data_IF_739811168821
#
_entry.id   IF_739811168821
#
_cell.length_a   1.000
_cell.length_b   1.000
_cell.length_c   1.000
_cell.angle_alpha   90.00
_cell.angle_beta   90.00
_cell.angle_gamma   90.00
#
_symmetry.space_group_name_H-M   'P 1'
#
loop_
_entity.id
_entity.type
_entity.pdbx_description
1 polymer ?
#
# COMPACT_ATOMS: atom_id res chain seq x y z
N UNK A 1 -68.47 37.12 56.96
CA UNK A 1 -68.02 37.32 55.22
C UNK A 1 -66.76 37.49 54.98
N UNK A 2 -66.22 36.53 54.75
CA UNK A 2 -64.57 36.52 54.25
C UNK A 2 -64.29 36.64 52.45
N UNK A 3 -64.17 38.13 52.24
CA UNK A 3 -63.47 38.10 51.15
C UNK A 3 -62.32 36.92 50.53
N UNK A 4 -62.44 37.00 49.60
CA UNK A 4 -61.01 35.95 49.04
C UNK A 4 -60.39 36.69 48.22
N UNK A 5 -59.01 36.94 48.22
CA UNK A 5 -58.48 37.49 47.50
C UNK A 5 -57.44 36.46 46.33
N UNK A 6 -57.80 36.78 45.28
CA UNK A 6 -56.92 35.86 44.46
C UNK A 6 -55.88 36.91 43.74
N UNK A 7 -54.46 35.83 44.43
CA UNK A 7 -53.17 35.92 43.78
C UNK A 7 -52.92 35.59 41.92
N UNK A 8 -52.66 36.46 41.43
CA UNK A 8 -52.68 36.27 39.79
C UNK A 8 -50.79 36.01 40.00
N UNK A 9 -50.46 35.10 40.12
CA UNK A 9 -48.68 34.90 39.80
C UNK A 9 -49.02 34.88 38.31
N UNK A 10 -47.85 36.04 37.61
CA UNK A 10 -47.51 35.83 36.63
C UNK A 10 -46.02 35.00 36.12
N UNK A 11 -46.08 33.60 35.52
CA UNK A 11 -44.97 33.20 35.38
C UNK A 11 -44.32 33.52 34.01
N UNK A 12 -43.60 34.35 33.90
CA UNK A 12 -42.04 34.79 33.22
C UNK A 12 -42.02 33.68 32.34
N UNK A 13 -41.66 32.76 31.53
CA UNK A 13 -41.06 31.78 30.59
C UNK A 13 -39.52 32.71 30.16
N UNK A 14 -38.35 32.38 30.98
CA UNK A 14 -36.61 32.92 29.99
C UNK A 14 -36.68 31.61 29.37
N UNK A 15 -36.96 31.55 28.02
CA UNK A 15 -36.21 31.10 26.96
C UNK A 15 -34.86 30.69 27.32
N UNK A 16 -34.21 30.15 27.22
CA UNK A 16 -32.57 29.49 27.55
C UNK A 16 -32.34 29.66 26.18
N UNK A 17 -31.74 30.41 24.99
CA UNK A 17 -30.66 30.46 24.18
C UNK A 17 -29.76 29.63 24.18
N UNK A 18 -29.24 28.36 24.43
CA UNK A 18 -28.63 27.52 24.53
C UNK A 18 -27.21 27.53 23.65
N UNK A 19 -26.36 27.85 23.36
CA UNK A 19 -25.08 28.23 22.52
C UNK A 19 -25.46 27.24 21.62
N UNK A 20 -25.39 26.88 20.18
CA UNK A 20 -25.49 25.71 18.89
C UNK A 20 -23.49 25.17 19.58
N UNK A 21 -23.41 23.74 20.13
CA UNK A 21 -22.26 23.37 20.22
C UNK A 21 -21.43 23.18 18.72
N UNK A 22 -20.65 23.21 18.78
CA UNK A 22 -19.68 22.43 17.50
C UNK A 22 -20.40 21.55 16.75
N UNK A 23 -20.44 22.03 15.47
CA UNK A 23 -20.98 20.67 14.34
C UNK A 23 -20.59 19.61 14.45
N UNK A 24 -20.22 18.41 15.00
CA UNK A 24 -19.76 17.15 14.72
C UNK A 24 -19.70 16.95 13.09
N UNK A 25 -18.59 17.65 12.35
CA UNK A 25 -18.29 17.58 11.10
C UNK A 25 -18.14 15.96 11.09
N UNK A 26 -19.23 15.12 10.51
CA UNK A 26 -18.89 13.88 9.92
C UNK A 26 -17.93 13.49 9.23
N UNK A 27 -16.84 12.77 10.14
CA UNK A 27 -16.27 12.23 9.21
C UNK A 27 -16.39 10.93 8.21
N UNK A 28 -16.41 11.94 6.98
CA UNK A 28 -16.56 11.00 6.00
C UNK A 28 -15.88 10.07 6.26
N UNK A 29 -16.45 8.55 5.65
CA UNK A 29 -15.34 7.05 5.42
C UNK A 29 -14.52 8.11 4.54
N UNK A 30 -12.60 7.35 4.78
CA UNK A 30 -11.91 8.39 4.25
C UNK A 30 -11.60 7.03 2.80
N UNK A 31 -11.33 8.31 1.67
CA UNK A 31 -11.32 7.82 0.34
C UNK A 31 -10.89 6.62 0.14
N UNK A 32 -11.65 5.23 -0.30
CA UNK A 32 -10.43 4.31 -0.20
C UNK A 32 -10.70 4.61 -1.70
N UNK A 33 -9.48 3.20 -2.68
CA UNK A 33 -9.46 3.14 -3.79
C UNK A 33 -10.58 2.81 -4.20
N UNK A 34 -11.46 3.63 -5.26
CA UNK A 34 -12.35 2.43 -5.59
C UNK A 34 -12.41 2.14 -7.15
N UNK A 35 -12.03 1.35 -7.48
CA UNK A 35 -11.51 1.00 -8.92
C UNK A 35 -13.11 -0.26 -9.37
N UNK A 36 -12.98 0.17 -10.81
CA UNK A 36 -14.37 -1.00 -11.57
C UNK A 36 -13.40 -2.44 -11.64
N UNK A 37 -14.00 -3.38 -12.29
CA UNK A 37 -12.94 -4.90 -12.25
C UNK A 37 -11.90 -4.61 -13.68
N UNK A 38 -12.12 -3.63 -14.77
CA UNK A 38 -11.44 -3.47 -15.87
C UNK A 38 -10.19 -2.59 -15.12
N UNK A 39 -10.18 -2.08 -14.57
CA UNK A 39 -9.31 -1.07 -13.85
C UNK A 39 -8.75 -2.17 -13.16
N UNK A 40 -8.96 -2.62 -12.18
CA UNK A 40 -8.64 -4.06 -11.02
C UNK A 40 -7.56 -4.66 -12.14
N UNK A 41 -8.06 -5.20 -13.19
CA UNK A 41 -7.31 -6.17 -14.03
C UNK A 41 -6.14 -4.99 -14.87
N UNK A 42 -6.43 -4.13 -15.28
CA UNK A 42 -5.22 -3.23 -16.13
C UNK A 42 -4.49 -2.94 -14.84
N UNK A 43 -4.85 -2.62 -13.68
CA UNK A 43 -3.62 -2.75 -12.64
C UNK A 43 -2.75 -3.73 -11.93
N UNK A 44 -3.31 -5.00 -12.02
CA UNK A 44 -2.69 -6.43 -11.80
C UNK A 44 -1.80 -6.43 -13.12
N UNK A 45 -1.84 -6.02 -14.45
CA UNK A 45 -1.32 -6.54 -15.62
C UNK A 45 0.11 -5.53 -15.16
N UNK A 46 -0.41 -4.02 -15.32
CA UNK A 46 0.86 -3.01 -14.78
C UNK A 46 1.81 -3.79 -13.38
N UNK A 47 1.60 -4.27 -12.80
CA UNK A 47 2.30 -4.66 -11.30
C UNK A 47 3.01 -5.71 -11.97
N UNK A 48 2.10 -6.46 -12.60
CA UNK A 48 3.00 -7.64 -13.69
C UNK A 48 4.35 -7.68 -14.11
N UNK A 49 4.26 -6.59 -15.05
CA UNK A 49 4.88 -6.22 -16.42
C UNK A 49 5.85 -5.16 -15.31
N UNK A 50 5.67 -4.58 -14.00
CA UNK A 50 7.19 -3.90 -13.41
C UNK A 50 7.62 -4.90 -12.65
N UNK A 51 6.63 -5.76 -12.25
CA UNK A 51 7.76 -6.96 -11.16
C UNK A 51 8.48 -7.42 -11.77
N UNK A 52 8.21 -8.39 -12.72
CA UNK A 52 8.22 -9.52 -13.41
C UNK A 52 8.25 -9.16 -14.84
N UNK A 53 8.44 -8.34 -15.85
CA UNK A 53 8.48 -8.28 -16.90
C UNK A 53 6.75 -9.00 -17.84
N UNK A 54 6.22 -9.32 -16.95
CA UNK A 54 4.99 -9.92 -17.76
C UNK A 54 5.06 -11.27 -17.75
N UNK A 55 6.12 -11.82 -17.50
CA UNK A 55 6.31 -13.45 -17.97
C UNK A 55 6.53 -14.12 -16.92
N UNK A 56 5.72 -15.41 -17.08
CA UNK A 56 5.17 -16.42 -16.35
C UNK A 56 6.40 -17.24 -15.37
N UNK A 57 7.66 -17.35 -16.45
CA UNK A 57 9.10 -17.32 -15.39
C UNK A 57 9.39 -16.42 -13.99
N UNK A 58 9.13 -15.25 -14.60
CA UNK A 58 9.19 -14.29 -13.50
C UNK A 58 7.97 -14.05 -12.21
N UNK A 59 7.23 -15.19 -12.27
CA UNK A 59 6.34 -14.98 -10.91
C UNK A 59 7.32 -15.70 -9.64
N UNK A 60 8.09 -16.39 -9.89
CA UNK A 60 9.13 -16.87 -8.85
C UNK A 60 10.47 -16.49 -8.99
N UNK A 61 10.82 -15.61 -7.94
CA UNK A 61 12.33 -14.86 -8.38
C UNK A 61 13.17 -14.84 -6.92
N UNK A 62 14.18 -15.13 -7.07
CA UNK A 62 15.13 -14.83 -6.13
C UNK A 62 16.07 -13.98 -6.64
N UNK A 63 16.31 -12.82 -6.36
CA UNK A 63 17.09 -11.76 -6.40
C UNK A 63 18.53 -11.50 -6.26
N UNK A 64 19.24 -11.11 -6.57
CA UNK A 64 20.58 -10.68 -6.79
C UNK A 64 20.76 -10.03 -4.86
N UNK A 65 21.29 -10.54 -4.05
CA UNK A 65 21.54 -9.75 -2.67
C UNK A 65 20.38 -10.04 -1.86
N UNK A 66 19.34 -11.07 -2.26
CA UNK A 66 18.21 -11.01 -1.25
C UNK A 66 18.26 -12.48 -0.52
N UNK A 67 18.01 -12.28 0.90
CA UNK A 67 17.88 -14.16 1.31
C UNK A 67 16.80 -14.61 1.23
N UNK A 68 16.09 -14.51 0.39
CA UNK A 68 14.20 -14.73 0.12
C UNK A 68 14.16 -15.07 -1.30
N UNK A 69 13.22 -15.72 -1.79
CA UNK A 69 12.60 -15.40 -2.78
C UNK A 69 11.52 -14.73 -2.86
N UNK A 70 11.05 -14.01 -4.19
CA UNK A 70 9.67 -13.40 -4.29
C UNK A 70 9.34 -13.83 -5.34
N UNK A 71 7.81 -14.26 -4.92
CA UNK A 71 6.62 -14.75 -5.74
C UNK A 71 5.07 -13.96 -6.10
N UNK A 72 4.71 -14.46 -6.75
CA UNK A 72 3.61 -13.70 -7.32
C UNK A 72 3.92 -12.43 -8.49
N UNK A 73 2.79 -11.47 -8.24
CA UNK A 73 2.78 -10.30 -9.28
C UNK A 73 3.06 -9.50 -8.81
N UNK A 74 2.97 -9.40 -7.24
CA UNK A 74 3.32 -8.14 -5.81
C UNK A 74 4.66 -9.01 -5.27
N UNK A 75 5.49 -10.00 -6.29
CA UNK A 75 6.80 -10.23 -5.33
C UNK A 75 6.75 -10.32 -4.45
N UNK A 76 5.59 -11.06 -3.12
CA UNK A 76 5.30 -11.89 -2.24
C UNK A 76 6.76 -12.14 -1.61
N UNK A 77 7.16 -11.62 -0.49
CA UNK A 77 8.19 -12.16 0.56
C UNK A 77 8.16 -13.79 1.08
N UNK A 78 8.67 -14.45 0.85
CA UNK A 78 8.59 -16.03 1.55
C UNK A 78 10.00 -16.13 2.14
N UNK A 79 9.93 -16.01 3.40
CA UNK A 79 11.62 -16.16 4.52
C UNK A 79 11.64 -18.10 4.27
N UNK A 80 13.41 -18.10 4.27
CA UNK A 80 13.35 -19.59 4.59
C UNK A 80 13.32 -19.71 6.15
N UNK A 81 13.81 -21.42 6.54
CA UNK A 81 13.33 -21.52 7.59
C UNK A 81 14.22 -21.13 8.63
N UNK A 82 14.13 -20.02 9.93
CA UNK A 82 14.89 -19.69 11.06
C UNK A 82 15.50 -18.08 10.16
N UNK A 83 14.90 -17.79 9.02
CA UNK A 83 15.52 -16.26 8.60
C UNK A 83 14.54 -15.66 8.49
N UNK A 84 14.47 -13.91 9.11
CA UNK A 84 14.10 -12.97 9.74
C UNK A 84 14.64 -11.52 8.81
N UNK A 85 13.85 -11.02 7.93
CA UNK A 85 14.57 -10.27 7.14
C UNK A 85 14.39 -8.90 7.84
N UNK A 86 14.23 -7.83 7.31
CA UNK A 86 13.68 -6.24 7.54
C UNK A 86 12.37 -6.18 7.34
N UNK A 87 12.06 -6.90 5.90
CA UNK A 87 10.61 -6.81 5.45
C UNK A 87 9.59 -7.02 5.98
N UNK A 88 8.51 -7.01 5.66
CA UNK A 88 7.43 -7.69 6.36
C UNK A 88 7.28 -9.16 5.37
N UNK A 89 7.28 -9.74 5.79
CA UNK A 89 6.83 -11.64 5.00
C UNK A 89 5.48 -11.45 4.68
N UNK A 90 5.50 -11.10 3.18
CA UNK A 90 3.89 -11.31 2.63
C UNK A 90 3.23 -12.36 2.17
N UNK A 91 4.11 -13.39 1.82
CA UNK A 91 3.49 -14.50 0.97
C UNK A 91 2.40 -15.41 1.98
N UNK A 92 2.66 -15.85 3.44
CA UNK A 92 1.43 -16.34 4.56
C UNK A 92 0.38 -15.15 4.63
N UNK A 93 0.32 -13.51 4.40
CA UNK A 93 -0.97 -12.81 4.34
C UNK A 93 -1.27 -13.31 3.09
N UNK A 94 -1.13 -12.90 1.94
CA UNK A 94 -1.03 -13.48 1.13
C UNK A 94 -1.98 -15.17 0.41
N UNK A 95 -1.52 -16.05 0.96
CA UNK A 95 -1.80 -17.64 1.06
C UNK A 95 -3.14 -17.40 2.17
N UNK A 96 -3.23 -16.66 2.95
CA UNK A 96 -4.29 -16.79 3.78
C UNK A 96 -5.03 -16.15 3.43
N UNK A 97 -5.13 -15.12 2.67
CA UNK A 97 -6.25 -14.38 1.93
C UNK A 97 -6.81 -14.83 0.67
N UNK A 98 -6.00 -16.05 -0.17
CA UNK A 98 -6.41 -16.51 -0.93
C UNK A 98 -7.11 -17.87 -0.91
N UNK A 99 -6.97 -18.47 0.43
CA UNK A 99 -7.96 -19.61 0.99
C UNK A 99 -9.22 -19.14 1.85
N UNK A 100 -9.31 -17.71 2.17
CA UNK A 100 -10.32 -17.14 2.79
C UNK A 100 -11.59 -17.06 1.02
N UNK A 101 -10.78 -16.70 0.20
CA UNK A 101 -11.69 -16.74 -1.11
C UNK A 101 -11.58 -17.57 -2.10
N UNK A 102 -11.66 -19.09 -0.89
CA UNK A 102 -11.65 -20.47 -1.52
C UNK A 102 -10.93 -21.03 -2.78
N UNK A 103 -9.89 -19.94 -2.74
CA UNK A 103 -8.26 -20.66 -3.53
C UNK A 103 -7.92 -22.12 -3.02
N UNK A 104 -7.45 -22.51 -3.33
CA UNK A 104 -7.06 -23.89 -3.32
C UNK A 104 -5.14 -23.91 -4.29
N UNK A 105 -4.61 -23.32 -3.15
CA UNK A 105 -3.45 -23.36 -3.40
C UNK A 105 -2.27 -24.47 -3.69
N UNK A 106 -1.17 -24.90 -4.38
CA UNK A 106 -1.03 -26.54 -4.09
C UNK A 106 0.06 -26.44 -2.40
N UNK A 107 -0.01 -27.59 -2.59
CA UNK A 107 0.84 -27.54 -0.90
C UNK A 107 2.44 -27.03 -0.51
N UNK A 108 2.57 -27.12 -1.60
CA UNK A 108 4.26 -26.15 -1.43
C UNK A 108 4.44 -24.84 -0.93
N UNK A 109 3.08 -24.19 -1.37
CA UNK A 109 2.14 -22.36 -0.94
C UNK A 109 2.02 -23.06 0.53
N UNK A 110 1.69 -23.89 0.56
CA UNK A 110 0.75 -23.76 2.28
C UNK A 110 1.99 -24.44 3.17
N UNK A 111 3.70 -24.29 3.09
CA UNK A 111 4.43 -24.42 4.40
C UNK A 111 4.51 -23.02 4.61
N UNK A 112 4.68 -23.10 6.29
CA UNK A 112 5.19 -22.20 6.77
C UNK A 112 6.40 -21.42 6.47
N UNK A 113 7.04 -22.03 6.15
CA UNK A 113 8.81 -21.02 5.70
C UNK A 113 9.19 -21.34 4.26
N UNK A 114 9.91 -20.64 3.56
CA UNK A 114 9.97 -21.51 2.08
C UNK A 114 10.76 -22.50 1.78
N UNK A 115 10.50 -23.50 0.89
CA UNK A 115 11.15 -24.76 0.77
C UNK A 115 12.18 -24.89 0.18
N UNK A 116 13.34 -23.79 -0.05
CA UNK A 116 14.06 -23.64 -0.48
C UNK A 116 14.87 -22.34 0.33
N UNK A 117 16.56 -22.76 0.98
CA UNK A 117 17.20 -22.36 2.19
C UNK A 117 18.04 -21.60 1.44
N UNK A 118 18.26 -21.51 0.08
CA UNK A 118 19.25 -21.06 -0.56
C UNK A 118 18.54 -20.52 -1.99
N UNK A 119 19.57 -19.37 -2.70
CA UNK A 119 19.04 -19.26 -4.02
C UNK A 119 19.77 -20.31 -4.75
N UNK A 120 20.69 -20.98 -4.57
CA UNK A 120 21.15 -22.37 -5.41
C UNK A 120 19.80 -23.17 -5.36
N UNK A 121 19.53 -23.79 -4.13
CA UNK A 121 18.15 -24.95 -4.20
C UNK A 121 17.03 -24.09 -5.19
N UNK A 122 16.65 -23.19 -4.55
CA UNK A 122 15.73 -22.21 -5.74
C UNK A 122 15.95 -22.57 -6.82
N UNK A 123 17.21 -22.28 -7.98
CA UNK A 123 17.68 -22.22 -8.86
C UNK A 123 17.73 -23.93 -9.60
N UNK A 124 17.84 -24.61 -8.69
CA UNK A 124 18.10 -26.14 -8.68
C UNK A 124 16.16 -26.47 -9.15
N UNK A 125 15.78 -26.28 -8.25
CA UNK A 125 14.46 -26.88 -8.32
C UNK A 125 13.57 -26.14 -9.39
N UNK A 126 13.59 -25.14 -10.26
CA UNK A 126 13.83 -23.73 -11.14
C UNK A 126 12.57 -24.33 -12.08
N UNK A 127 13.37 -25.11 -12.72
CA UNK A 127 12.02 -26.46 -13.49
C UNK A 127 11.60 -27.71 -13.03
N UNK A 128 11.89 -27.87 -11.30
CA UNK A 128 11.63 -28.71 -11.11
C UNK A 128 9.66 -28.77 -10.71
N UNK A 129 8.79 -30.05 -10.60
CA UNK A 129 7.28 -30.40 -10.29
C UNK A 129 6.81 -29.19 -9.81
N UNK A 130 7.03 -29.00 -8.56
CA UNK A 130 7.15 -28.48 -6.89
C UNK A 130 6.85 -26.89 -8.15
N UNK A 131 7.78 -26.45 -8.50
CA UNK A 131 7.95 -25.06 -8.50
C UNK A 131 7.01 -24.32 -9.85
N UNK A 132 7.39 -25.88 -10.92
CA UNK A 132 6.24 -25.81 -12.27
C UNK A 132 4.71 -25.53 -11.57
N UNK A 133 4.27 -26.62 -10.12
CA UNK A 133 3.09 -26.23 -10.37
C UNK A 133 2.72 -24.74 -9.73
N UNK A 134 3.47 -24.73 -8.44
CA UNK A 134 3.41 -23.21 -7.82
C UNK A 134 3.29 -22.22 -9.07
N UNK A 135 4.06 -22.25 -9.97
CA UNK A 135 3.94 -20.89 -11.04
C UNK A 135 2.87 -20.83 -11.95
N UNK A 136 2.45 -22.19 -12.42
CA UNK A 136 0.97 -22.26 -12.78
C UNK A 136 -0.33 -21.83 -12.25
N UNK A 137 -0.07 -22.61 -10.75
CA UNK A 137 -1.08 -21.46 -10.04
C UNK A 137 -1.16 -20.36 -9.53
N UNK A 138 -0.19 -19.42 -9.83
CA UNK A 138 0.23 -18.12 -9.73
C UNK A 138 -0.47 -17.21 -10.70
N UNK A 139 0.34 -17.80 -11.90
CA UNK A 139 -0.19 -17.40 -12.99
C UNK A 139 -1.88 -17.07 -13.14
N UNK A 140 -2.70 -18.57 -12.87
CA UNK A 140 -3.40 -18.48 -13.42
C UNK A 140 -4.70 -17.94 -11.94
N UNK A 141 -3.72 -17.56 -11.11
CA UNK A 141 -4.61 -16.54 -9.84
C UNK A 141 -4.04 -15.08 -9.65
N UNK A 142 -3.65 -14.04 -11.13
CA UNK A 142 -3.57 -12.99 -11.41
C UNK A 142 -4.55 -12.07 -10.79
N UNK A 143 -5.57 -12.16 -10.89
CA UNK A 143 -6.71 -11.80 -10.15
C UNK A 143 -7.09 -11.59 -8.84
N UNK A 144 -6.82 -12.66 -8.28
CA UNK A 144 -6.83 -13.43 -6.49
C UNK A 144 -5.52 -12.49 -5.97
N UNK A 145 -4.67 -12.23 -6.62
CA UNK A 145 -3.12 -11.59 -6.05
C UNK A 145 -3.70 -9.71 -6.72
N UNK A 146 -4.03 -9.53 -7.71
CA UNK A 146 -4.28 -8.10 -7.85
C UNK A 146 -5.19 -7.85 -6.74
N UNK A 147 -6.46 -8.25 -6.35
CA UNK A 147 -7.14 -8.14 -4.95
C UNK A 147 -6.96 -8.20 -3.98
N UNK A 148 -5.77 -8.86 -3.63
CA UNK A 148 -4.86 -8.68 -2.02
C UNK A 148 -4.13 -7.66 -2.37
N UNK A 149 -3.35 -7.28 -3.27
CA UNK A 149 -2.82 -6.01 -3.15
C UNK A 149 -3.48 -4.84 -3.27
N UNK A 150 -4.99 -4.68 -3.93
CA UNK A 150 -5.23 -3.30 -3.42
C UNK A 150 -6.17 -3.35 -2.75
N UNK A 151 -6.05 -4.74 -1.77
CA UNK A 151 -6.74 -4.75 -0.27
C UNK A 151 -5.52 -3.92 0.49
N UNK A 152 -4.41 -4.20 0.43
CA UNK A 152 -3.43 -3.92 1.11
C UNK A 152 -2.84 -2.02 1.03
N UNK A 153 -3.34 -1.98 0.04
CA UNK A 153 -3.55 0.11 -0.49
C UNK A 153 -4.45 0.42 0.38
N UNK A 154 -5.92 0.04 0.54
CA UNK A 154 -7.34 0.67 0.96
C UNK A 154 -6.59 0.44 2.11
N UNK A 155 -6.08 -0.53 2.99
CA UNK A 155 -5.73 -0.49 4.52
C UNK A 155 -4.48 0.68 4.83
N UNK A 156 -3.74 0.92 3.70
CA UNK A 156 -2.50 1.92 4.19
C UNK A 156 -3.23 3.36 4.99
N UNK A 157 -3.75 4.08 4.18
CA UNK A 157 -4.14 5.11 4.18
C UNK A 157 -4.95 5.15 6.15
N UNK A 158 -4.94 4.60 6.95
CA UNK A 158 -5.59 4.51 8.09
C UNK A 158 -4.19 4.61 9.27
N UNK A 159 -3.37 3.34 8.48
CA UNK A 159 -2.41 3.04 9.52
C UNK A 159 -0.90 4.37 8.80
N UNK A 160 -1.13 5.05 7.77
CA UNK A 160 -0.47 5.84 7.65
C UNK A 160 -0.79 7.32 8.18
N UNK A 161 -1.76 7.60 8.48
CA UNK A 161 -2.45 9.08 9.17
C UNK A 161 -2.53 8.53 10.52
N UNK A 162 -2.62 7.15 11.47
CA UNK A 162 -2.67 6.99 12.54
C UNK A 162 -0.60 7.31 12.65
N UNK A 163 0.25 6.76 12.12
CA UNK A 163 1.55 6.88 12.49
C UNK A 163 1.89 8.32 12.04
N UNK A 164 1.64 9.20 10.98
CA UNK A 164 1.81 10.60 10.53
C UNK A 164 1.51 11.43 11.80
N UNK A 165 2.60 12.69 11.94
CA UNK A 165 2.88 13.69 12.77
C UNK A 165 1.59 14.48 12.74
N UNK A 166 0.93 15.05 13.82
CA UNK A 166 0.00 15.51 13.87
C UNK A 166 -0.37 16.88 12.91
N UNK A 167 0.76 17.29 13.32
CA UNK A 167 1.03 18.56 11.99
C UNK A 167 0.51 18.09 10.37
N UNK A 168 1.06 16.85 9.95
CA UNK A 168 1.17 16.49 8.41
C UNK A 168 -0.02 15.57 8.10
N UNK A 169 -1.02 15.06 8.73
CA UNK A 169 -2.43 14.33 8.98
C UNK A 169 -3.26 14.88 7.69
N UNK A 170 -3.35 16.09 8.09
CA UNK A 170 -4.27 16.44 6.90
C UNK A 170 -3.93 17.07 6.22
N UNK A 171 -2.53 17.24 5.29
CA UNK A 171 -1.84 17.22 4.29
C UNK A 171 -1.67 16.36 3.71
N UNK A 172 -1.23 15.09 4.25
CA UNK A 172 -1.04 13.91 3.77
C UNK A 172 -2.45 13.26 3.26
N UNK A 173 -3.70 13.35 4.02
CA UNK A 173 -4.88 13.05 3.86
C UNK A 173 -5.27 13.64 2.58
N UNK A 174 -5.05 15.12 2.22
CA UNK A 174 -5.69 16.01 1.72
C UNK A 174 -4.99 15.35 0.11
N UNK A 175 -3.73 14.81 0.15
CA UNK A 175 -3.17 14.53 -0.77
C UNK A 175 -3.39 12.91 -1.36
N UNK A 176 -3.74 12.11 -0.72
CA UNK A 176 -3.89 10.50 -1.10
C UNK A 176 -5.46 11.64 -1.70
N UNK A 177 -5.94 11.97 -1.08
CA UNK A 177 -7.68 12.37 -1.77
C UNK A 177 -7.43 12.76 -3.38
N UNK A 178 -6.49 13.93 -3.71
CA UNK A 178 -6.12 14.54 -4.78
C UNK A 178 -5.83 13.39 -5.88
N UNK A 179 -4.74 12.39 -5.57
CA UNK A 179 -4.25 11.36 -6.13
C UNK A 179 -5.66 10.17 -6.45
N UNK A 180 -6.17 10.31 -5.38
CA UNK A 180 -7.03 8.98 -5.95
C UNK A 180 -8.53 9.09 -6.45
N UNK A 181 -8.30 10.32 -7.09
CA UNK A 181 -9.40 11.05 -7.97
C UNK A 181 -9.57 10.35 -9.48
N UNK A 182 -8.59 9.71 -10.06
CA UNK A 182 -8.29 8.97 -11.56
C UNK A 182 -7.68 7.72 -11.12
N UNK A 183 -8.70 6.93 -12.48
CA UNK A 183 -7.65 5.35 -12.83
C UNK A 183 -5.76 5.32 -12.54
N UNK A 184 -5.10 6.45 -13.36
CA UNK A 184 -3.61 6.39 -12.81
C UNK A 184 -3.26 6.43 -11.86
N UNK A 185 -3.91 7.60 -10.82
CA UNK A 185 -3.55 8.09 -9.56
C UNK A 185 -3.85 6.52 -8.41
N UNK A 186 -4.85 6.06 -8.66
CA UNK A 186 -5.62 4.74 -8.03
C UNK A 186 -4.49 3.87 -8.23
N UNK A 187 -3.76 3.75 -9.41
CA UNK A 187 -2.82 2.97 -9.88
C UNK A 187 -1.06 3.04 -9.03
N UNK A 188 -0.77 4.56 -8.83
CA UNK A 188 0.20 5.21 -8.32
C UNK A 188 -0.30 4.73 -7.15
N UNK A 189 -1.30 4.94 -6.20
CA UNK A 189 -1.50 4.65 -4.73
C UNK A 189 -0.70 2.89 -4.39
N UNK A 190 -1.94 2.21 -5.08
CA UNK A 190 -1.57 0.88 -5.34
C UNK A 190 0.00 0.00 -5.75
N UNK A 191 0.72 0.68 -6.31
CA UNK A 191 1.68 0.29 -6.76
C UNK A 191 3.02 0.80 -6.04
N UNK A 192 2.63 1.71 -5.38
CA UNK A 192 3.45 1.97 -4.87
C UNK A 192 3.61 1.76 -3.63
N UNK A 193 2.39 1.49 -2.70
CA UNK A 193 2.01 0.66 -1.29
C UNK A 193 3.02 -0.91 -1.87
N UNK A 194 2.67 -1.85 -3.03
CA UNK A 194 3.04 -3.18 -3.19
C UNK A 194 4.72 -2.95 -2.97
N UNK A 195 5.36 -1.71 -3.84
CA UNK A 195 6.97 -1.23 -4.10
C UNK A 195 7.61 -0.99 -3.02
N UNK A 196 7.04 -0.39 -1.68
CA UNK A 196 7.88 0.52 -1.14
C UNK A 196 7.15 0.59 0.62
N UNK A 197 5.92 -0.41 0.30
CA UNK A 197 5.37 0.07 1.51
C UNK A 197 4.63 1.24 1.93
N UNK A 198 3.92 0.59 3.39
CA UNK A 198 3.17 2.54 3.51
C UNK A 198 3.64 3.52 4.33
N UNK A 199 5.53 3.03 4.66
CA UNK A 199 6.01 3.66 5.24
C UNK A 199 5.91 4.22 6.42
N UNK A 200 5.09 3.20 7.50
CA UNK A 200 4.78 3.27 9.34
C UNK A 200 5.74 2.68 10.06
N UNK A 201 6.92 1.73 8.77
CA UNK A 201 7.50 0.76 9.57
C UNK A 201 8.77 1.70 10.07
N UNK A 202 8.94 1.32 11.80
CA UNK A 202 10.32 2.21 11.97
C UNK A 202 11.83 1.48 11.47
N UNK A 203 11.65 0.35 11.02
CA UNK A 203 12.96 0.00 10.52
C UNK A 203 13.58 -0.03 8.91
N UNK A 204 12.24 0.59 8.21
CA UNK A 204 12.24 1.02 7.04
C UNK A 204 12.60 2.25 7.00
N UNK A 205 13.79 2.47 7.51
CA UNK A 205 14.63 3.72 7.49
C UNK A 205 16.24 3.71 7.47
N UNK A 206 16.51 4.96 6.68
CA UNK A 206 18.13 4.94 6.90
C UNK A 206 18.07 6.43 7.29
N UNK A 207 19.04 7.00 8.19
CA UNK A 207 19.65 8.13 9.18
C UNK A 207 17.61 8.94 9.75
N UNK A 208 17.18 8.18 9.69
CA UNK A 208 15.30 8.69 10.13
C UNK A 208 14.44 9.08 9.16
N UNK A 209 15.20 8.80 7.56
CA UNK A 209 14.30 8.90 6.83
C UNK A 209 13.86 7.92 6.17
N UNK A 210 12.19 8.07 5.74
CA UNK A 210 11.37 6.40 5.52
C UNK A 210 11.34 6.95 4.13
N UNK A 211 10.90 6.15 3.56
CA UNK A 211 10.80 5.93 1.71
C UNK A 211 9.13 5.40 1.20
N UNK A 212 8.33 4.89 2.24
CA UNK A 212 6.95 4.36 1.85
C UNK A 212 6.19 5.53 1.40
N UNK A 213 5.01 4.96 1.23
CA UNK A 213 3.80 5.97 0.93
C UNK A 213 3.29 7.15 1.79
N UNK A 214 3.65 7.06 2.96
CA UNK A 214 3.48 8.34 4.02
C UNK A 214 4.40 9.15 3.55
N UNK A 215 5.75 9.09 3.51
CA UNK A 215 6.42 9.90 3.08
C UNK A 215 6.69 10.53 1.84
N UNK A 216 5.86 9.72 0.92
CA UNK A 216 5.62 10.51 -0.89
C UNK A 216 4.58 11.16 -0.40
N UNK A 217 3.57 11.23 0.17
CA UNK A 217 2.62 11.93 0.60
C UNK A 217 2.98 13.45 1.15
N UNK A 218 3.51 12.81 2.52
CA UNK A 218 3.69 14.27 3.01
C UNK A 218 5.04 15.07 1.74
N UNK A 219 5.82 14.27 1.09
CA UNK A 219 6.37 15.30 0.23
C UNK A 219 5.95 16.02 -1.19
N UNK A 220 4.91 15.47 -1.11
CA UNK A 220 3.95 16.15 -2.19
C UNK A 220 3.63 17.94 -2.06
N UNK A 221 4.28 18.44 -3.32
CA UNK A 221 3.33 20.16 -3.54
C UNK A 221 2.28 19.81 -3.47
N UNK A 222 1.65 21.41 -3.23
CA UNK A 222 0.39 21.25 -3.43
C UNK A 222 -0.06 21.60 -4.82
N UNK A 223 -0.80 20.82 -5.42
CA UNK A 223 -1.39 20.56 -6.53
C UNK A 223 -3.15 20.60 -6.83
N UNK A 224 -3.22 20.64 -7.84
CA UNK A 224 -5.05 20.24 -8.26
C UNK A 224 -5.09 18.65 -8.64
N UNK A 225 -6.34 18.60 -7.76
CA UNK A 225 -7.00 17.00 -7.74
C UNK A 225 -6.66 16.64 -9.31
N UNK A 226 -6.34 15.02 -9.53
CA UNK A 226 -6.12 14.22 -10.88
C UNK A 226 -5.25 14.30 -11.34
N UNK A 227 -5.18 14.38 -12.65
CA UNK A 227 -3.48 14.22 -13.41
C UNK A 227 -2.71 15.16 -12.82
N UNK A 228 -2.67 16.16 -12.28
CA UNK A 228 -1.48 16.96 -12.14
C UNK A 228 -0.96 16.44 -10.37
N UNK A 229 -2.02 15.62 -9.69
CA UNK A 229 -1.43 15.19 -8.22
C UNK A 229 -0.95 14.12 -8.50
N UNK A 230 -1.31 13.03 -9.75
CA UNK A 230 -0.98 11.97 -10.04
C UNK A 230 0.44 12.14 -10.31
N UNK A 231 0.90 13.38 -11.62
CA UNK A 231 2.47 13.64 -11.46
C UNK A 231 2.82 14.25 -10.51
N UNK A 232 2.86 14.70 -9.64
CA UNK A 232 3.34 15.86 -8.09
C UNK A 232 3.66 14.07 -7.38
N UNK A 233 2.65 13.61 -7.49
CA UNK A 233 3.14 11.99 -6.63
C UNK A 233 3.96 11.07 -7.22
N UNK A 234 3.91 10.80 -8.74
CA UNK A 234 5.72 10.40 -9.40
C UNK A 234 6.51 11.18 -9.33
N UNK A 235 6.85 12.84 -9.08
CA UNK A 235 7.68 13.47 -8.83
C UNK A 235 8.45 13.62 -7.32
N UNK A 236 7.34 13.32 -5.94
CA UNK A 236 7.91 13.21 -4.97
C UNK A 236 8.00 11.82 -4.49
N UNK A 237 7.57 10.82 -5.43
CA UNK A 237 8.22 9.32 -4.51
C UNK A 237 9.52 9.41 -5.32
N UNK A 238 9.73 9.88 -6.53
CA UNK A 238 11.72 10.22 -7.00
C UNK A 238 12.32 10.63 -6.13
N UNK A 239 11.69 11.71 -5.49
CA UNK A 239 12.41 12.70 -4.28
C UNK A 239 12.76 11.75 -3.51
N UNK A 240 12.06 10.90 -2.85
CA UNK A 240 12.16 10.14 -1.45
C UNK A 240 12.94 9.10 -1.99
N UNK A 241 12.90 8.17 -2.88
CA UNK A 241 13.96 7.36 -3.60
C UNK A 241 14.99 7.47 -3.92
N UNK A 242 15.35 8.94 -4.30
CA UNK A 242 16.75 9.61 -3.95
C UNK A 242 17.44 9.70 -2.98
N UNK A 243 16.54 10.73 -2.03
CA UNK A 243 16.94 10.46 -0.59
C UNK A 243 17.57 9.25 0.32
N UNK A 244 16.17 8.49 -0.13
CA UNK A 244 16.86 7.00 0.17
C UNK A 244 18.13 6.39 0.15
N UNK A 245 18.17 5.90 -1.28
CA UNK A 245 19.44 6.26 -1.58
C UNK A 245 20.60 6.89 -1.23
N UNK A 246 20.60 8.45 -1.12
CA UNK A 246 21.57 8.98 -0.73
C UNK A 246 22.11 8.70 0.77
N UNK A 247 20.84 8.01 1.49
CA UNK A 247 21.26 7.76 2.90
C UNK A 247 21.59 6.53 3.19
N UNK A 248 21.37 5.85 2.08
CA UNK A 248 21.18 4.27 2.38
C UNK A 248 22.96 3.61 2.65
N UNK A 249 23.34 2.77 3.79
CA UNK A 249 24.59 2.35 3.85
C UNK A 249 25.21 1.85 2.34
N UNK A 250 26.46 1.87 2.06
CA UNK A 250 27.48 2.14 1.32
C UNK A 250 27.25 0.34 0.56
N UNK A 251 27.81 -0.63 1.60
CA UNK A 251 27.36 -1.98 1.15
C UNK A 251 26.10 -2.17 0.73
N UNK A 252 25.30 -1.63 0.87
CA UNK A 252 23.81 -1.94 0.03
C UNK A 252 24.23 -1.57 -1.66
N UNK A 253 24.96 -0.75 -2.36
CA UNK A 253 24.96 -0.40 -3.39
C UNK A 253 23.60 -0.12 -4.48
N UNK A 254 22.92 0.67 -3.64
CA UNK A 254 21.25 0.99 -3.65
C UNK A 254 20.86 2.18 -5.09
N UNK A 255 22.25 2.75 -5.28
CA UNK A 255 22.61 3.77 -6.61
C UNK A 255 22.43 3.06 -7.69
N UNK A 256 22.62 1.51 -7.85
CA UNK A 256 22.32 1.12 -9.62
C UNK A 256 21.08 0.30 -9.24
N UNK A 257 20.01 0.83 -8.27
CA UNK A 257 18.79 0.48 -8.77
C UNK A 257 17.77 2.02 -8.93
N UNK A 258 18.78 3.02 -8.73
CA UNK A 258 18.03 4.02 -9.06
C UNK A 258 17.19 4.42 -10.23
N UNK A 259 17.64 3.60 -11.55
CA UNK A 259 16.84 4.42 -12.82
C UNK A 259 16.03 3.96 -12.92
N UNK A 260 15.62 2.15 -12.22
CA UNK A 260 14.90 1.38 -12.65
C UNK A 260 13.71 1.88 -11.59
N UNK A 261 13.93 1.95 -10.22
CA UNK A 261 13.02 3.04 -9.67
C UNK A 261 12.42 4.13 -10.04
N UNK A 262 13.48 5.18 -10.74
CA UNK A 262 12.60 6.37 -11.29
C UNK A 262 11.83 6.14 -12.68
N UNK A 263 12.25 5.00 -12.99
CA UNK A 263 11.51 4.36 -14.48
C UNK A 263 10.08 4.08 -13.91
N UNK A 264 9.83 3.27 -13.52
CA UNK A 264 8.87 2.53 -12.30
C UNK A 264 8.02 3.40 -11.93
N UNK A 265 8.17 4.66 -11.09
CA UNK A 265 7.68 5.72 -10.62
C UNK A 265 7.34 6.92 -11.71
N UNK A 266 8.12 7.39 -13.10
CA UNK A 266 7.36 7.69 -14.52
C UNK A 266 6.20 7.14 -14.51
N UNK A 267 5.79 5.81 -14.74
CA UNK A 267 4.77 5.30 -15.07
C UNK A 267 2.91 5.94 -14.41
N UNK A 268 3.51 6.32 -12.93
CA UNK A 268 2.61 7.20 -12.49
C UNK A 268 1.58 8.23 -12.93
N UNK A 269 2.34 8.89 -13.24
CA UNK A 269 1.82 10.24 -14.63
C UNK A 269 1.46 9.94 -15.59
N UNK A 270 2.02 8.84 -16.19
CA UNK A 270 0.87 8.70 -17.46
C UNK A 270 -0.80 7.85 -17.32
N UNK A 271 -1.17 8.11 -18.05
CA UNK A 271 -2.46 6.98 -18.28
C UNK A 271 -2.33 5.33 -18.17
N UNK A 272 -3.29 4.86 -17.39
CA UNK A 272 -3.26 3.18 -17.10
C UNK A 272 -3.49 2.60 -18.29
#
# INVERSE_FOLDING_TARGET
>A
MQAARFACSLVVLLAACAPAGPSSAQVGNPPSVNLSPGETAAIGRKIWQNESGGTVAGLTTWNGGEEFPSLGIGHFIWYPAGFQGRFEESWPHFIAFARQRGANPPAVALEADSPWNSKAEFQKDFNGPRMTGLREWLAGSVGLQTDYIVGRSRAALPKVLAAAPASERARIEANYRKVATTPQGNYALVDYVNFKGDGTQASERYNGYGWGLMQVLGEMKDVPAGAAAATEFSAAAKRVLSRRIANSPPARGEKRWEEGWHNRCATYGRAL
#
